data_IF_282508393585
#
_entry.id   IF_282508393585
#
_cell.length_a   1.000
_cell.length_b   1.000
_cell.length_c   1.000
_cell.angle_alpha   90.00
_cell.angle_beta   90.00
_cell.angle_gamma   90.00
#
_symmetry.space_group_name_H-M   'P 1'
#
loop_
_entity.id
_entity.type
_entity.pdbx_description
1 polymer ?
#
# COMPACT_ATOMS: atom_id res chain seq x y z
N UNK A 1 13.75 21.08 66.85
CA UNK A 1 14.93 20.92 65.59
C UNK A 1 13.98 20.15 64.93
N UNK A 2 13.11 20.55 64.17
CA UNK A 2 12.03 19.59 63.23
C UNK A 2 12.88 19.23 62.33
N UNK A 3 12.81 18.08 61.54
CA UNK A 3 13.27 17.51 60.27
C UNK A 3 11.92 17.72 59.17
N UNK A 4 11.45 18.76 58.57
CA UNK A 4 10.88 18.63 57.33
C UNK A 4 11.24 17.34 56.55
N UNK A 5 10.68 16.35 56.35
CA UNK A 5 11.07 15.15 55.27
C UNK A 5 10.18 15.76 53.97
N UNK A 6 10.73 15.84 52.93
CA UNK A 6 10.57 15.88 51.61
C UNK A 6 10.33 14.60 50.69
N UNK A 7 8.58 14.43 50.91
CA UNK A 7 8.55 13.59 50.05
C UNK A 7 8.98 13.82 48.46
N UNK A 8 8.66 12.72 47.47
CA UNK A 8 9.48 13.30 46.02
C UNK A 8 7.47 13.52 46.06
N UNK A 9 7.51 14.48 44.83
CA UNK A 9 6.17 14.96 44.14
C UNK A 9 6.44 13.79 42.83
N UNK A 10 5.35 12.57 42.85
CA UNK A 10 5.11 12.02 41.33
C UNK A 10 4.83 12.74 40.74
N UNK A 11 5.61 13.05 39.37
CA UNK A 11 5.11 13.61 38.35
C UNK A 11 4.20 12.75 38.18
N UNK A 12 3.09 13.60 37.17
CA UNK A 12 1.67 13.23 36.66
C UNK A 12 2.39 12.66 35.41
N UNK A 13 2.03 11.40 35.27
CA UNK A 13 2.10 11.58 33.82
C UNK A 13 0.96 12.21 32.75
N UNK A 14 1.02 12.66 31.45
CA UNK A 14 0.06 13.13 30.95
C UNK A 14 -0.68 12.67 29.98
N UNK A 15 -1.96 11.97 31.36
CA UNK A 15 -3.36 11.25 30.18
C UNK A 15 -2.94 11.81 28.98
N UNK A 16 -3.07 10.89 28.00
CA UNK A 16 -3.15 11.21 26.35
C UNK A 16 -4.88 11.45 26.72
N UNK A 17 -5.52 12.57 26.62
CA UNK A 17 -6.56 13.15 26.25
C UNK A 17 -6.17 13.36 24.83
N UNK A 18 -6.60 12.38 23.61
CA UNK A 18 -7.20 12.58 22.52
C UNK A 18 -7.57 13.88 21.92
N UNK A 19 -6.77 14.75 21.60
CA UNK A 19 -7.51 15.46 20.48
C UNK A 19 -7.87 15.47 19.58
N UNK A 20 -9.28 15.38 19.14
CA UNK A 20 -9.49 15.11 18.03
C UNK A 20 -9.83 15.69 17.46
N UNK A 21 -8.44 16.74 17.08
CA UNK A 21 -8.27 17.34 15.60
C UNK A 21 -8.87 16.26 14.61
N UNK A 22 -9.78 17.10 14.44
CA UNK A 22 -10.11 15.93 13.06
C UNK A 22 -9.01 16.34 11.87
N UNK A 23 -7.86 15.17 11.71
CA UNK A 23 -7.12 15.46 10.86
C UNK A 23 -7.76 14.99 9.25
N UNK A 24 -7.38 15.42 8.27
CA UNK A 24 -7.81 15.79 6.78
C UNK A 24 -7.63 14.12 6.22
N UNK A 25 -7.03 13.58 6.86
CA UNK A 25 -6.50 12.29 6.75
C UNK A 25 -6.33 11.18 8.04
N UNK A 26 -6.42 10.13 7.45
CA UNK A 26 -5.78 9.22 8.55
C UNK A 26 -4.58 8.74 8.71
N UNK A 27 -3.67 8.06 9.69
CA UNK A 27 -2.70 7.26 9.77
C UNK A 27 -2.37 5.92 9.73
N UNK A 28 -1.87 5.76 8.46
CA UNK A 28 -1.35 4.30 8.15
C UNK A 28 -0.32 3.64 8.25
N UNK A 29 -0.23 2.54 8.63
CA UNK A 29 0.92 1.66 8.91
C UNK A 29 1.18 0.77 7.27
N UNK A 30 2.41 1.21 6.92
CA UNK A 30 2.67 0.32 6.12
C UNK A 30 3.72 -0.76 6.63
N UNK A 31 3.36 -2.20 6.39
CA UNK A 31 3.73 -3.31 7.01
C UNK A 31 5.07 -3.09 6.84
N UNK A 32 5.85 -2.83 5.43
CA UNK A 32 7.38 -2.98 5.53
C UNK A 32 8.53 -2.03 6.50
N UNK A 33 8.03 -1.21 6.78
CA UNK A 33 8.19 -0.55 8.33
C UNK A 33 8.37 -1.25 9.43
N UNK A 34 8.03 -2.52 9.72
CA UNK A 34 8.00 -3.26 10.78
C UNK A 34 8.49 -4.72 10.22
N UNK A 35 9.26 -4.80 8.47
CA UNK A 35 9.64 -6.49 7.87
C UNK A 35 10.19 -7.28 8.67
N UNK A 36 11.53 -6.32 9.28
CA UNK A 36 12.55 -6.46 10.18
C UNK A 36 12.43 -7.98 11.06
N UNK A 37 10.98 -7.29 11.68
CA UNK A 37 10.73 -8.47 13.12
C UNK A 37 10.04 -9.30 12.21
N UNK A 38 9.45 -9.96 10.89
CA UNK A 38 9.13 -10.63 10.33
C UNK A 38 8.24 -11.23 11.00
N UNK A 39 7.08 -10.74 11.79
CA UNK A 39 5.68 -10.85 11.80
C UNK A 39 4.82 -11.55 11.35
N UNK A 40 3.79 -12.89 11.27
CA UNK A 40 3.00 -12.80 11.02
C UNK A 40 1.63 -11.96 10.25
N UNK A 41 0.96 -12.33 9.57
CA UNK A 41 -0.31 -10.99 9.28
C UNK A 41 -1.22 -10.84 10.57
N UNK A 42 -1.42 -11.33 10.94
CA UNK A 42 -2.35 -11.48 12.30
C UNK A 42 -1.72 -10.70 13.42
N UNK A 43 -0.05 -11.00 13.54
CA UNK A 43 0.65 -9.89 14.18
C UNK A 43 0.98 -8.73 13.88
N UNK A 44 0.90 -8.55 12.62
CA UNK A 44 1.05 -7.30 12.13
C UNK A 44 0.31 -6.27 12.36
N UNK A 45 -1.40 -6.51 12.09
CA UNK A 45 -2.69 -6.40 12.76
C UNK A 45 -2.39 -5.86 14.04
N UNK A 46 -2.51 -6.97 14.79
CA UNK A 46 -2.71 -6.58 16.05
C UNK A 46 -1.76 -5.38 17.10
N UNK A 47 -0.26 -5.15 16.03
CA UNK A 47 0.76 -4.63 16.57
C UNK A 47 0.20 -3.12 15.58
N UNK A 48 -0.37 -2.81 14.67
CA UNK A 48 -0.64 -1.75 14.29
C UNK A 48 -1.99 -0.91 15.19
N UNK A 49 -2.81 -1.90 15.27
CA UNK A 49 -3.89 -1.21 16.16
C UNK A 49 -3.48 -1.11 17.47
N UNK A 50 -2.57 -1.78 18.15
CA UNK A 50 -2.12 -1.65 19.86
C UNK A 50 -1.21 -0.17 19.62
N UNK A 51 -0.66 0.34 18.57
CA UNK A 51 0.38 1.28 18.24
C UNK A 51 -1.03 2.58 17.77
N UNK A 52 -2.19 2.23 17.68
CA UNK A 52 -3.14 3.32 17.76
C UNK A 52 -3.31 4.42 16.42
N UNK A 53 -2.73 3.13 15.27
CA UNK A 53 -3.01 3.73 13.83
C UNK A 53 -4.40 3.31 13.28
N UNK A 54 -4.64 4.09 12.66
CA UNK A 54 -6.56 4.36 12.01
C UNK A 54 -6.61 3.36 10.27
N UNK A 55 -5.45 3.21 9.89
CA UNK A 55 -5.14 1.86 8.66
C UNK A 55 -4.16 1.41 8.58
N UNK A 56 -4.32 0.03 7.62
CA UNK A 56 -2.80 -0.70 7.73
C UNK A 56 -2.69 -0.77 6.28
N UNK A 57 -1.62 -0.80 5.73
CA UNK A 57 -1.16 -1.51 4.33
C UNK A 57 -0.46 -2.60 4.21
N UNK A 58 -1.12 -3.72 3.69
CA UNK A 58 -0.41 -5.46 4.07
C UNK A 58 0.27 -5.73 2.63
N UNK A 59 1.25 -6.72 2.72
CA UNK A 59 1.37 -7.48 1.51
C UNK A 59 0.82 -8.65 1.12
N UNK A 60 0.75 -8.59 -0.14
CA UNK A 60 -0.38 -9.88 -0.69
C UNK A 60 0.18 -10.94 -0.20
N UNK A 61 1.75 -10.99 -0.55
CA UNK A 61 2.47 -12.19 0.00
C UNK A 61 2.05 -12.75 1.46
N UNK A 62 2.09 -11.70 2.52
CA UNK A 62 1.83 -12.16 3.72
C UNK A 62 0.52 -12.99 3.71
N UNK A 63 -0.49 -12.12 3.66
CA UNK A 63 -2.06 -12.43 3.27
C UNK A 63 -1.95 -14.04 2.43
N UNK A 64 -1.64 -13.93 1.85
CA UNK A 64 -1.36 -15.10 0.95
C UNK A 64 -0.73 -16.72 1.33
N UNK A 65 0.47 -16.46 2.46
CA UNK A 65 1.11 -16.89 3.15
C UNK A 65 0.26 -17.45 4.31
N UNK A 66 -0.69 -17.10 4.94
CA UNK A 66 -1.88 -17.04 6.12
C UNK A 66 -2.87 -18.26 5.46
N UNK A 67 -3.44 -17.60 4.03
CA UNK A 67 -4.17 -18.45 3.62
C UNK A 67 -4.04 -19.68 3.22
N UNK A 68 -2.55 -19.94 2.81
CA UNK A 68 -2.15 -21.24 2.66
C UNK A 68 -1.73 -22.57 3.84
N UNK A 69 -1.41 -21.96 4.56
CA UNK A 69 -1.68 -22.40 6.09
C UNK A 69 -2.69 -22.63 6.59
N UNK A 70 -3.95 -22.71 5.75
CA UNK A 70 -5.61 -23.05 6.36
C UNK A 70 -5.79 -21.71 6.89
N UNK A 71 -5.64 -20.47 6.77
CA UNK A 71 -5.91 -19.52 7.55
C UNK A 71 -7.29 -18.80 6.27
N UNK A 72 -8.22 -17.93 6.34
CA UNK A 72 -9.25 -17.83 5.90
C UNK A 72 -9.44 -15.96 5.46
N UNK A 73 -9.95 -15.55 4.67
CA UNK A 73 -10.06 -14.01 4.74
C UNK A 73 -10.94 -13.50 5.42
N UNK A 74 -11.62 -14.36 5.69
CA UNK A 74 -13.03 -14.00 7.21
C UNK A 74 -12.44 -13.58 8.57
N UNK A 75 -11.52 -14.51 8.69
CA UNK A 75 -10.56 -14.22 10.08
C UNK A 75 -9.64 -13.02 10.03
N UNK A 76 -9.26 -12.94 9.05
CA UNK A 76 -8.15 -11.73 8.65
C UNK A 76 -9.32 -10.28 9.04
N UNK A 77 -10.27 -10.93 8.06
CA UNK A 77 -11.65 -9.55 8.31
C UNK A 77 -11.34 -9.06 9.33
N UNK A 78 -12.37 -10.00 9.87
CA UNK A 78 -12.56 -9.96 11.25
C UNK A 78 -11.85 -9.23 12.00
N UNK A 79 -10.41 -9.24 12.23
CA UNK A 79 -9.54 -8.97 13.11
C UNK A 79 -9.56 -7.15 12.70
N UNK A 80 -9.28 -7.32 11.27
CA UNK A 80 -9.09 -5.86 11.17
C UNK A 80 -10.62 -5.27 11.54
N UNK A 81 -11.82 -5.51 11.56
CA UNK A 81 -12.83 -5.03 11.67
C UNK A 81 -13.08 -4.60 13.29
N UNK A 82 -12.83 -5.62 14.30
CA UNK A 82 -12.54 -5.79 15.56
C UNK A 82 -11.57 -4.87 16.42
N UNK A 83 -10.43 -4.43 15.28
CA UNK A 83 -9.42 -3.77 15.62
C UNK A 83 -9.46 -2.45 15.79
N UNK A 84 -10.93 -2.20 14.71
CA UNK A 84 -11.32 -0.71 13.99
C UNK A 84 -10.15 -0.25 12.77
N UNK A 85 -9.72 -1.21 12.57
CA UNK A 85 -8.34 -0.79 11.58
C UNK A 85 -9.17 -0.65 9.84
N UNK A 86 -8.94 0.22 9.10
CA UNK A 86 -9.02 0.35 7.74
C UNK A 86 -7.76 -0.45 6.87
N UNK A 87 -8.39 -1.43 5.77
CA UNK A 87 -7.24 -1.72 4.78
C UNK A 87 -7.60 -0.67 3.78
N UNK A 88 -6.55 0.29 4.23
CA UNK A 88 -6.57 1.14 2.79
C UNK A 88 -5.40 0.90 1.76
N UNK A 89 -4.57 0.16 1.51
CA UNK A 89 -4.28 -0.98 0.87
C UNK A 89 -3.28 -1.82 0.93
N UNK A 90 -3.27 -2.60 -0.48
CA UNK A 90 -1.56 -4.21 0.01
C UNK A 90 -1.32 -3.81 -1.54
N UNK A 91 0.16 -4.26 -1.41
CA UNK A 91 0.89 -4.08 -2.40
C UNK A 91 1.20 -5.69 -2.71
N UNK A 92 1.51 -6.16 -3.81
CA UNK A 92 2.01 -7.24 -5.01
C UNK A 92 3.26 -6.83 -5.45
N UNK A 93 3.42 -7.30 -6.34
CA UNK A 93 4.93 -7.72 -7.59
C UNK A 93 4.48 -7.87 -8.43
N UNK A 94 3.64 -7.92 -8.93
CA UNK A 94 2.93 -8.92 -10.17
C UNK A 94 3.80 -7.93 -11.51
N UNK A 95 4.19 -8.94 -12.09
CA UNK A 95 4.77 -8.74 -13.73
C UNK A 95 4.23 -8.20 -14.57
N UNK A 96 2.94 -7.25 -14.11
CA UNK A 96 1.98 -6.71 -14.93
C UNK A 96 2.34 -6.01 -16.11
N UNK A 97 3.21 -5.07 -16.09
CA UNK A 97 4.21 -4.32 -16.99
C UNK A 97 5.20 -4.96 -17.63
N UNK A 98 5.55 -6.41 -17.80
CA UNK A 98 6.37 -7.03 -18.31
C UNK A 98 6.31 -6.79 -20.32
N UNK A 99 7.52 -6.22 -20.81
CA UNK A 99 7.83 -6.61 -22.05
C UNK A 99 7.19 -7.92 -22.88
N UNK A 100 7.88 -9.05 -22.09
CA UNK A 100 7.52 -10.50 -22.38
C UNK A 100 5.92 -10.85 -22.44
N UNK A 101 5.24 -11.32 -23.27
CA UNK A 101 4.07 -11.45 -23.55
C UNK A 101 4.02 -12.99 -22.83
N UNK A 102 4.17 -13.72 -23.01
CA UNK A 102 3.85 -14.99 -21.72
C UNK A 102 4.19 -14.16 -19.65
N UNK A 103 5.18 -13.62 -19.59
CA UNK A 103 5.61 -13.40 -18.19
C UNK A 103 4.24 -11.91 -18.08
N UNK A 104 3.96 -11.08 -18.96
CA UNK A 104 2.97 -10.39 -18.75
C UNK A 104 1.08 -10.85 -18.21
N UNK A 105 1.31 -12.07 -18.74
CA UNK A 105 0.28 -13.41 -18.81
C UNK A 105 0.25 -13.28 -17.55
N UNK A 106 1.41 -14.01 -17.04
CA UNK A 106 1.49 -14.87 -15.76
C UNK A 106 1.37 -13.35 -14.73
N UNK A 107 2.06 -11.85 -14.67
CA UNK A 107 1.27 -11.20 -14.26
C UNK A 107 -0.21 -10.62 -14.05
N UNK A 108 -0.42 -10.51 -15.15
CA UNK A 108 -2.50 -10.27 -15.06
C UNK A 108 -3.03 -11.47 -14.77
N UNK A 109 -2.53 -12.75 -14.22
CA UNK A 109 -2.79 -13.67 -13.21
C UNK A 109 -2.75 -13.89 -12.06
N UNK A 110 -1.23 -13.26 -11.90
CA UNK A 110 -1.05 -12.79 -10.58
C UNK A 110 -1.67 -11.46 -9.75
N UNK A 111 -1.57 -10.70 -10.72
CA UNK A 111 -2.49 -9.56 -9.98
C UNK A 111 -4.14 -9.52 -10.14
N UNK A 112 -4.85 -10.42 -10.43
CA UNK A 112 -6.06 -10.82 -10.44
C UNK A 112 -6.24 -11.90 -9.18
N UNK A 113 -5.08 -12.55 -8.90
CA UNK A 113 -5.06 -13.34 -7.44
C UNK A 113 -5.22 -12.69 -6.33
N UNK A 114 -3.87 -12.08 -6.57
CA UNK A 114 -3.89 -10.41 -5.42
C UNK A 114 -5.25 -9.46 -5.07
N UNK A 115 -5.49 -9.29 -6.47
CA UNK A 115 -7.18 -8.32 -6.49
C UNK A 115 -8.12 -9.15 -5.61
N UNK A 116 -8.27 -11.02 -5.68
CA UNK A 116 -8.89 -11.79 -4.93
C UNK A 116 -8.94 -11.57 -3.19
N UNK A 117 -7.32 -11.37 -3.00
CA UNK A 117 -7.00 -10.87 -1.11
C UNK A 117 -7.37 -9.55 -0.76
N UNK A 118 -6.67 -8.73 -1.92
CA UNK A 118 -7.44 -7.34 -1.58
C UNK A 118 -9.29 -7.64 -0.77
N UNK A 119 -10.14 -8.46 -2.16
CA UNK A 119 -11.50 -7.90 -2.09
C UNK A 119 -12.27 -9.11 -0.99
N UNK A 120 -11.54 -10.33 -0.48
CA UNK A 120 -11.47 -11.01 0.60
C UNK A 120 -11.47 -10.40 1.66
N UNK A 121 -10.67 -9.67 2.14
CA UNK A 121 -10.54 -8.37 3.32
C UNK A 121 -11.04 -7.66 3.20
N UNK A 122 -12.33 -7.35 2.33
CA UNK A 122 -13.25 -6.26 2.43
C UNK A 122 -12.02 -4.34 1.50
N UNK A 123 -10.81 -4.84 1.16
CA UNK A 123 -10.00 -3.87 0.54
C UNK A 123 -10.39 -2.82 -0.33
N UNK A 124 -10.01 -2.32 -0.96
CA UNK A 124 -10.14 -1.45 -2.51
C UNK A 124 -9.47 -1.00 -3.97
N UNK A 125 -8.06 -0.84 -2.92
CA UNK A 125 -6.98 -0.44 -3.68
C UNK A 125 -5.77 -1.71 -3.32
N UNK A 126 -5.44 -1.95 -4.54
CA UNK A 126 -3.89 -2.60 -4.74
C UNK A 126 -2.85 -1.61 -5.26
N UNK A 127 -1.64 -1.37 -4.41
CA UNK A 127 -0.57 -0.82 -5.26
C UNK A 127 0.21 -1.71 -6.54
N UNK A 128 0.47 -1.04 -7.44
CA UNK A 128 0.71 -1.41 -8.91
C UNK A 128 2.17 -1.09 -9.51
N UNK A 129 3.20 -1.32 -8.34
CA UNK A 129 4.66 -0.91 -9.17
C UNK A 129 4.57 -1.80 -10.61
N UNK A 130 5.84 -0.82 -11.39
CA UNK A 130 5.92 -1.25 -12.98
C UNK A 130 6.96 -2.20 -13.07
N UNK A 131 5.78 -3.98 -12.56
CA UNK A 131 7.18 -4.89 -12.73
C UNK A 131 7.08 -5.95 -13.93
N UNK A 132 8.53 -5.99 -14.40
CA UNK A 132 9.24 -6.87 -15.92
C UNK A 132 9.85 -5.83 -16.72
N UNK A 133 10.15 -4.63 -16.57
CA UNK A 133 10.55 -3.93 -17.57
C UNK A 133 12.14 -3.77 -16.56
N UNK A 134 12.74 -3.40 -17.10
CA UNK A 134 14.43 -2.71 -16.79
C UNK A 134 14.67 -1.63 -17.17
N UNK A 135 14.10 -1.13 -18.58
CA UNK A 135 14.29 0.09 -18.88
C UNK A 135 13.25 0.52 -19.50
N UNK A 136 12.40 2.06 -18.91
CA UNK A 136 11.75 2.36 -19.72
C UNK A 136 12.05 3.40 -20.85
N UNK A 137 11.25 2.47 -22.19
CA UNK A 137 11.47 3.35 -23.30
C UNK A 137 10.27 4.30 -23.65
N UNK A 138 10.73 6.12 -23.29
CA UNK A 138 9.21 6.41 -23.89
C UNK A 138 8.95 6.46 -25.19
N UNK A 139 9.28 5.94 -26.36
CA UNK A 139 8.54 6.37 -27.38
C UNK A 139 7.51 4.65 -27.20
N UNK A 140 7.43 4.34 -26.57
CA UNK A 140 6.54 2.98 -26.05
C UNK A 140 5.50 3.55 -24.87
N UNK A 141 5.56 4.55 -24.59
CA UNK A 141 4.62 4.95 -23.60
C UNK A 141 2.76 4.55 -23.59
N UNK A 142 2.43 5.00 -25.35
CA UNK A 142 1.09 4.08 -25.73
C UNK A 142 1.13 2.88 -25.15
N UNK A 143 2.01 1.95 -25.52
CA UNK A 143 1.52 0.06 -25.09
C UNK A 143 2.02 0.06 -23.39
N UNK A 144 2.73 0.72 -22.82
CA UNK A 144 2.60 1.00 -21.62
C UNK A 144 1.53 1.47 -20.36
N UNK A 145 0.65 2.72 -21.49
CA UNK A 145 -0.54 2.95 -21.00
C UNK A 145 -2.09 1.84 -21.14
N UNK A 146 -1.63 1.07 -22.31
CA UNK A 146 -2.93 -0.35 -22.37
C UNK A 146 -2.55 -1.23 -21.48
N UNK A 147 -1.26 -1.70 -21.11
CA UNK A 147 -0.79 -2.39 -19.57
C UNK A 147 -1.23 -1.88 -18.35
N UNK A 148 -1.51 -0.99 -18.34
CA UNK A 148 -2.10 -0.06 -17.04
C UNK A 148 -3.66 -0.29 -16.99
N UNK A 149 -4.20 0.19 -18.43
CA UNK A 149 -5.45 0.13 -18.90
C UNK A 149 -5.85 -1.44 -18.64
N UNK A 150 -5.07 -2.52 -18.94
CA UNK A 150 -5.94 -3.87 -18.51
C UNK A 150 -6.13 -4.58 -17.33
N UNK A 151 -4.60 -3.76 -16.24
CA UNK A 151 -5.29 -4.06 -14.73
C UNK A 151 -6.16 -3.41 -14.44
N UNK A 152 -7.02 -1.94 -14.88
CA UNK A 152 -7.48 -1.29 -13.95
C UNK A 152 -8.93 -1.77 -14.75
N UNK A 153 -9.23 -2.62 -16.24
CA UNK A 153 -10.06 -3.40 -16.38
C UNK A 153 -10.29 -4.20 -15.98
N UNK A 154 -9.42 -4.94 -15.53
CA UNK A 154 -9.32 -6.61 -14.34
C UNK A 154 -9.75 -5.83 -13.10
N UNK A 155 -9.47 -4.52 -12.69
CA UNK A 155 -9.79 -3.91 -11.45
C UNK A 155 -11.35 -3.69 -11.36
N UNK A 156 -11.96 -3.00 -12.47
CA UNK A 156 -13.10 -3.35 -12.52
C UNK A 156 -13.68 -4.40 -12.19
N UNK A 157 -13.68 -5.91 -12.76
CA UNK A 157 -14.45 -7.03 -12.80
C UNK A 157 -14.35 -7.27 -11.21
N UNK A 158 -13.13 -6.80 -10.65
CA UNK A 158 -12.67 -7.87 -9.12
C UNK A 158 -12.85 -6.34 -8.10
N UNK A 159 -13.66 -5.26 -8.60
CA UNK A 159 -14.45 -4.21 -7.24
C UNK A 159 -13.11 -3.77 -6.69
N UNK A 160 -11.44 -3.80 -7.27
CA UNK A 160 -10.52 -3.51 -6.40
C UNK A 160 -9.66 -2.62 -7.53
N UNK A 161 -9.38 -1.33 -7.22
CA UNK A 161 -8.44 -0.16 -8.10
C UNK A 161 -7.03 -0.36 -7.67
N UNK A 162 -6.05 -0.92 -9.07
CA UNK A 162 -5.05 -0.83 -9.12
C UNK A 162 -4.35 0.39 -9.28
N UNK A 163 -3.72 1.38 -8.29
CA UNK A 163 -3.05 2.34 -8.03
C UNK A 163 -1.82 1.95 -8.62
N UNK A 164 -1.22 2.82 -9.70
CA UNK A 164 -0.08 2.75 -10.71
C UNK A 164 1.00 3.63 -9.39
N UNK A 165 1.95 2.92 -8.97
CA UNK A 165 3.29 3.00 -8.00
C UNK A 165 4.07 3.96 -8.51
N UNK A 166 4.74 5.34 -8.65
CA UNK A 166 5.59 5.46 -8.48
C UNK A 166 6.68 5.26 -7.65
N UNK A 167 7.68 4.51 -8.46
CA UNK A 167 8.66 3.68 -7.36
C UNK A 167 10.00 4.34 -7.73
N UNK A 168 10.70 4.55 -6.35
CA UNK A 168 11.90 5.24 -7.02
C UNK A 168 13.30 4.17 -7.31
N UNK A 169 12.92 3.20 -7.21
CA UNK A 169 14.18 2.54 -7.68
C UNK A 169 13.99 1.14 -8.98
N UNK A 170 12.69 1.54 -9.35
CA UNK A 170 11.93 0.91 -10.46
C UNK A 170 11.94 1.70 -11.96
N UNK A 171 11.22 1.21 -12.61
CA UNK A 171 11.32 1.93 -13.83
C UNK A 171 10.38 3.18 -14.36
N UNK A 172 9.39 3.04 -13.46
CA UNK A 172 8.72 4.58 -13.12
C UNK A 172 9.30 5.36 -12.15
N UNK A 173 10.09 6.00 -12.54
CA UNK A 173 10.82 6.56 -11.12
C UNK A 173 10.77 8.20 -11.29
N UNK A 174 10.21 8.37 -12.55
CA UNK A 174 9.94 9.86 -12.94
C UNK A 174 8.43 10.10 -12.76
N UNK A 175 8.11 11.55 -11.54
CA UNK A 175 6.57 11.62 -11.95
C UNK A 175 5.44 11.77 -13.45
N UNK A 176 6.54 12.51 -14.45
CA UNK A 176 6.30 12.95 -15.88
C UNK A 176 5.66 11.52 -16.13
N UNK A 177 6.59 10.32 -16.56
CA UNK A 177 6.47 9.08 -16.76
C UNK A 177 4.94 8.78 -16.40
N UNK A 178 5.12 8.24 -14.98
CA UNK A 178 3.80 7.69 -14.06
C UNK A 178 2.63 8.67 -14.77
N UNK A 179 2.69 9.76 -14.61
CA UNK A 179 1.75 10.62 -14.70
C UNK A 179 0.68 10.55 -16.35
N UNK A 180 1.76 10.45 -17.38
CA UNK A 180 1.64 10.46 -18.97
C UNK A 180 1.09 9.11 -18.83
N UNK A 181 1.25 7.53 -18.54
CA UNK A 181 0.65 6.80 -18.16
C UNK A 181 -0.38 6.57 -17.96
N UNK A 182 -0.44 7.33 -16.74
CA UNK A 182 -1.89 7.04 -16.01
C UNK A 182 -3.25 7.87 -17.11
N UNK A 183 -2.73 8.86 -17.57
CA UNK A 183 -3.31 9.95 -18.28
C UNK A 183 -4.22 9.19 -19.52
N UNK A 184 -2.69 8.53 -20.51
CA UNK A 184 -2.98 7.94 -21.66
C UNK A 184 -3.64 7.01 -21.58
N UNK A 185 -3.93 5.74 -20.35
CA UNK A 185 -4.86 4.84 -20.11
C UNK A 185 -5.93 5.54 -20.88
N UNK A 186 -6.66 6.75 -20.28
CA UNK A 186 -8.07 7.04 -20.79
C UNK A 186 -8.75 6.43 -19.57
N UNK A 187 -7.81 6.19 -18.49
CA UNK A 187 -9.38 5.08 -17.37
C UNK A 187 -9.90 5.86 -16.37
N UNK A 188 -11.47 5.76 -16.06
CA UNK A 188 -11.74 6.82 -15.37
C UNK A 188 -11.58 6.64 -13.78
N UNK A 189 -10.93 5.47 -13.59
CA UNK A 189 -9.95 4.85 -12.11
C UNK A 189 -8.56 4.95 -12.24
N UNK A 190 -7.91 5.29 -13.15
CA UNK A 190 -6.78 5.74 -13.11
C UNK A 190 -6.10 6.29 -12.20
N UNK A 191 -5.33 6.28 -11.66
CA UNK A 191 -4.65 7.11 -10.23
C UNK A 191 -3.59 7.06 -10.02
N UNK A 192 -2.46 7.36 -9.58
CA UNK A 192 -0.98 7.25 -8.94
C UNK A 192 -1.14 7.37 -7.27
N UNK A 193 -0.27 6.40 -7.02
CA UNK A 193 0.20 6.02 -5.55
C UNK A 193 1.76 6.99 -5.51
N UNK A 194 1.63 8.49 -4.91
CA UNK A 194 2.63 8.92 -4.78
C UNK A 194 3.45 8.68 -3.01
N UNK A 195 4.58 8.25 -3.53
CA UNK A 195 5.36 8.31 -1.96
C UNK A 195 6.28 8.97 -1.56
N UNK A 196 6.39 10.25 -0.85
CA UNK A 196 7.79 10.96 -0.64
C UNK A 196 9.06 10.50 -0.91
N UNK A 197 9.04 9.20 -0.45
CA UNK A 197 10.91 8.36 -0.36
C UNK A 197 11.00 8.11 -1.76
N UNK A 198 9.82 7.46 -2.62
CA UNK A 198 10.01 7.36 -3.93
C UNK A 198 10.37 8.46 -4.77
N UNK A 199 9.72 9.35 -4.26
CA UNK A 199 9.56 10.62 -5.29
C UNK A 199 11.28 11.03 -5.33
N UNK A 200 11.83 11.54 -4.03
CA UNK A 200 12.82 11.80 -3.75
C UNK A 200 14.48 10.92 -3.78
N UNK A 201 13.99 9.57 -4.06
CA UNK A 201 14.47 8.70 -4.45
C UNK A 201 15.15 8.48 -5.93
N UNK A 202 13.67 8.59 -6.79
CA UNK A 202 13.45 9.26 -8.27
C UNK A 202 14.13 10.25 -8.90
N UNK A 203 14.09 11.45 -7.60
CA UNK A 203 15.29 12.41 -8.31
C UNK A 203 14.26 13.25 -8.55
N UNK A 204 13.05 13.09 -8.36
CA UNK A 204 11.94 14.12 -8.77
C UNK A 204 11.85 15.73 -7.63
N UNK A 205 11.67 16.77 -8.28
CA UNK A 205 11.08 18.02 -7.44
C UNK A 205 10.05 17.35 -6.68
N UNK A 206 9.69 18.18 -5.31
CA UNK A 206 8.25 18.15 -5.07
C UNK A 206 7.89 19.76 -5.26
N UNK A 207 8.64 20.52 -6.06
CA UNK A 207 7.66 21.32 -6.74
C UNK A 207 6.84 20.95 -7.84
N UNK A 208 6.91 19.94 -8.16
CA UNK A 208 6.03 19.20 -9.26
C UNK A 208 4.49 18.70 -8.92
N UNK A 209 4.69 18.77 -7.51
CA UNK A 209 3.18 18.96 -6.37
C UNK A 209 2.90 19.94 -6.43
N UNK A 210 2.62 20.82 -7.47
CA UNK A 210 2.18 21.89 -7.07
C UNK A 210 1.00 21.96 -8.38
#
# INVERSE_FOLDING_TARGET
AGLASCAPKKKEEPSPEASSSKRPFRVCLNVSTIAGYKLPVQKQIDLCAEAGFEGIELWTRDVDAFVKQGGTYETLRRQLEGSGLLLENMIGFASWFADDPSKRKEGLNQMRHDMELVAGLGGKFIAAPAQGVTQLDRTRLPEYSERYRAILDLGDEMGVTPILELWGAGVLNQLSDTMAIAIASGHSRASVLLDFYHLYRGGNSFDSLR
#
